data_IF_098558192950
#
_entry.id   IF_098558192950
#
_cell.length_a   1.000
_cell.length_b   1.000
_cell.length_c   1.000
_cell.angle_alpha   90.00
_cell.angle_beta   90.00
_cell.angle_gamma   90.00
#
_symmetry.space_group_name_H-M   'P 1'
#
loop_
_entity.id
_entity.type
_entity.pdbx_description
1 polymer ?
#
# COMPACT_ATOMS: atom_id res chain seq x y z
N UNK A 1 8.48 -13.99 21.30
CA UNK A 1 7.86 -12.99 20.34
C UNK A 1 8.10 -12.84 19.67
N UNK A 2 6.98 -13.11 18.47
CA UNK A 2 7.33 -13.06 16.85
C UNK A 2 8.10 -11.50 16.46
N UNK A 3 9.30 -11.99 15.73
CA UNK A 3 9.29 -10.78 14.83
C UNK A 3 8.64 -10.32 13.74
N UNK A 4 8.90 -8.80 13.59
CA UNK A 4 8.39 -8.25 13.23
C UNK A 4 8.32 -7.42 11.62
N UNK A 5 7.99 -7.56 10.81
CA UNK A 5 8.06 -6.88 9.37
C UNK A 5 9.01 -5.57 9.53
N UNK A 6 9.70 -5.49 8.93
CA UNK A 6 10.54 -3.87 8.71
C UNK A 6 10.26 -3.35 7.75
N UNK A 7 10.52 -3.57 6.06
CA UNK A 7 10.23 -3.33 5.07
C UNK A 7 9.97 -4.09 4.00
N UNK A 8 9.89 -3.52 3.01
CA UNK A 8 9.60 -4.24 1.51
C UNK A 8 10.59 -3.39 0.62
N UNK A 9 11.21 -3.82 -0.44
CA UNK A 9 12.05 -3.42 -1.58
C UNK A 9 10.78 -3.68 -2.75
N UNK A 10 11.05 -2.48 -3.48
CA UNK A 10 9.74 -3.21 -4.86
C UNK A 10 11.22 -2.17 -5.92
N UNK A 11 10.78 -3.07 -6.81
CA UNK A 11 12.75 -2.72 -7.90
C UNK A 11 11.77 -2.25 -9.39
N UNK A 12 12.35 -1.30 -10.14
CA UNK A 12 11.58 -0.56 -11.00
C UNK A 12 12.45 -0.70 -12.59
N UNK A 13 12.57 -0.60 -13.59
CA UNK A 13 12.92 -0.87 -14.57
C UNK A 13 13.73 0.45 -14.38
N UNK A 14 15.15 0.53 -15.49
CA UNK A 14 15.97 1.68 -15.30
C UNK A 14 15.25 2.42 -16.11
N UNK A 15 15.31 3.83 -15.20
CA UNK A 15 14.94 5.07 -15.57
C UNK A 15 13.35 5.40 -15.33
N UNK A 16 12.83 4.21 -14.93
CA UNK A 16 11.26 4.31 -14.44
C UNK A 16 11.08 5.45 -13.19
N UNK A 17 11.64 5.31 -12.43
CA UNK A 17 11.76 6.09 -11.29
C UNK A 17 12.73 6.99 -11.11
N UNK A 18 12.43 8.32 -11.91
CA UNK A 18 12.56 9.83 -12.57
C UNK A 18 11.99 10.50 -11.10
N UNK A 19 12.47 11.61 -10.98
CA UNK A 19 11.93 12.86 -10.33
C UNK A 19 10.82 13.27 -10.58
N UNK A 20 10.35 12.76 -11.87
CA UNK A 20 8.51 13.05 -12.12
C UNK A 20 7.98 11.87 -11.27
N UNK A 21 8.36 10.66 -11.39
CA UNK A 21 7.58 9.42 -11.15
C UNK A 21 7.50 9.42 -9.31
N UNK A 22 8.91 9.86 -8.91
CA UNK A 22 9.02 9.83 -7.39
C UNK A 22 8.32 11.01 -6.82
N UNK A 23 7.73 12.00 -7.33
CA UNK A 23 6.92 12.63 -6.96
C UNK A 23 5.66 12.41 -6.90
N UNK A 24 4.96 11.94 -7.70
CA UNK A 24 3.47 11.63 -8.43
C UNK A 24 3.32 10.64 -6.93
N UNK A 25 4.20 9.36 -7.32
CA UNK A 25 4.38 8.08 -6.05
C UNK A 25 4.52 9.25 -5.05
N UNK A 26 5.13 9.72 -3.98
CA UNK A 26 5.13 10.51 -3.07
C UNK A 26 3.70 11.16 -2.86
N UNK A 27 3.73 11.76 -3.55
CA UNK A 27 1.95 12.77 -3.31
C UNK A 27 0.65 11.89 -3.47
N UNK A 28 0.27 10.86 -4.34
CA UNK A 28 -0.52 9.57 -3.81
C UNK A 28 -0.09 9.21 -2.45
N UNK A 29 0.60 8.79 -2.20
CA UNK A 29 0.62 7.80 -1.03
C UNK A 29 0.67 8.59 0.25
N UNK A 30 0.71 9.84 0.25
CA UNK A 30 0.84 10.70 1.25
C UNK A 30 -0.60 10.76 1.55
N UNK A 31 -1.06 11.33 0.23
CA UNK A 31 -3.05 11.32 0.17
C UNK A 31 -3.82 10.54 0.81
N UNK A 32 -3.33 9.30 -0.16
CA UNK A 32 -4.03 7.72 0.65
C UNK A 32 -3.65 7.48 1.68
N UNK A 33 -2.55 7.11 2.16
CA UNK A 33 -1.92 6.32 3.29
C UNK A 33 -1.45 7.44 4.53
N UNK A 34 -1.35 8.48 3.75
CA UNK A 34 -0.65 9.13 5.22
C UNK A 34 0.93 8.76 5.28
N UNK A 35 1.66 8.53 4.00
CA UNK A 35 3.00 8.27 4.07
C UNK A 35 3.73 9.40 3.61
N UNK A 36 5.05 9.59 3.99
CA UNK A 36 5.95 10.31 3.74
C UNK A 36 6.75 9.59 2.71
N UNK A 37 6.97 10.39 1.71
CA UNK A 37 8.42 10.18 0.70
C UNK A 37 9.43 11.02 0.86
N UNK A 38 10.30 10.19 0.21
CA UNK A 38 11.86 10.89 0.23
C UNK A 38 12.82 10.13 -0.75
N UNK A 39 13.35 11.08 -1.33
CA UNK A 39 15.12 10.70 -1.27
C UNK A 39 16.28 9.93 -0.73
N UNK A 40 16.73 8.96 -1.12
CA UNK A 40 17.77 8.46 -0.12
C UNK A 40 18.96 7.77 -1.44
N UNK A 41 20.23 8.43 -1.30
CA UNK A 41 20.95 7.50 -2.24
C UNK A 41 21.41 6.67 -1.26
N UNK A 42 21.53 4.91 -2.16
CA UNK A 42 21.83 4.16 -1.94
C UNK A 42 22.42 3.33 -3.38
N UNK A 43 23.40 2.50 -3.12
CA UNK A 43 24.00 1.77 -4.06
C UNK A 43 24.01 2.53 -5.52
N UNK A 44 25.13 3.58 -5.34
CA UNK A 44 25.19 4.55 -6.27
C UNK A 44 23.66 4.75 -7.11
N UNK A 45 22.68 5.31 -7.24
CA UNK A 45 21.13 5.70 -7.60
C UNK A 45 20.58 6.54 -6.53
N UNK A 46 19.50 7.28 -6.55
CA UNK A 46 18.43 8.22 -5.73
C UNK A 46 17.39 7.10 -5.78
N UNK A 47 17.06 6.64 -4.93
CA UNK A 47 15.98 5.70 -4.48
C UNK A 47 15.16 6.45 -3.75
N UNK A 48 13.86 6.01 -3.56
CA UNK A 48 12.50 6.64 -2.48
C UNK A 48 12.45 5.54 -1.79
N UNK A 49 11.88 6.38 -0.65
CA UNK A 49 11.51 5.93 0.55
C UNK A 49 9.67 6.10 1.00
N UNK A 50 9.27 5.67 1.20
CA UNK A 50 7.67 5.40 1.34
C UNK A 50 7.23 5.01 2.66
N UNK A 51 7.30 5.61 3.76
CA UNK A 51 7.14 5.13 5.71
C UNK A 51 5.58 6.19 5.74
N UNK A 52 5.18 5.06 6.79
CA UNK A 52 3.90 5.71 7.49
C UNK A 52 4.06 6.25 8.96
N UNK A 53 5.41 5.81 9.43
CA UNK A 53 6.15 6.19 10.28
C UNK A 53 7.16 7.37 10.60
N UNK A 54 8.58 5.93 10.84
CA UNK A 54 9.65 6.52 10.54
C UNK A 54 11.14 5.95 9.80
N UNK A 55 11.59 6.09 9.18
CA UNK A 55 12.66 5.60 7.90
C UNK A 55 13.24 4.65 8.84
N UNK A 56 12.87 4.08 9.85
CA UNK A 56 13.64 2.88 10.62
C UNK A 56 12.61 1.63 10.58
N UNK A 57 11.19 1.65 10.35
CA UNK A 57 10.35 1.05 10.45
C UNK A 57 8.71 1.04 9.61
N UNK A 58 8.54 -0.09 9.02
CA UNK A 58 7.74 -0.17 8.23
C UNK A 58 7.47 0.52 7.22
N UNK A 59 8.65 0.29 6.46
CA UNK A 59 8.65 1.18 5.08
C UNK A 59 8.80 0.55 3.73
N UNK A 60 8.79 0.95 2.74
CA UNK A 60 9.03 0.39 1.26
C UNK A 60 10.17 1.59 1.20
N UNK A 61 11.28 0.37 0.26
CA UNK A 61 12.35 1.30 -0.65
C UNK A 61 11.65 0.71 -2.01
N UNK A 62 11.83 2.24 -2.98
CA UNK A 62 11.98 1.69 -4.19
C UNK A 62 12.92 2.26 -5.44
N UNK A 63 13.51 1.11 -6.02
CA UNK A 63 15.01 1.29 -6.23
C UNK A 63 14.84 0.93 -7.94
N UNK A 64 15.72 1.20 -8.56
CA UNK A 64 15.68 0.85 -10.05
C UNK A 64 17.00 -0.29 -10.03
N UNK A 65 16.31 -1.85 -10.76
CA UNK A 65 17.05 -2.61 -11.64
C UNK A 65 16.83 -3.51 -12.77
N UNK A 66 18.04 -3.74 -13.08
CA UNK A 66 17.74 -4.19 -14.70
C UNK A 66 17.16 -6.34 -14.33
N UNK A 67 17.05 -6.34 -13.70
CA UNK A 67 16.10 -7.28 -13.06
C UNK A 67 14.91 -6.58 -12.11
N UNK A 68 13.91 -6.69 -12.32
CA UNK A 68 12.75 -5.97 -11.71
C UNK A 68 11.47 -6.82 -11.10
N UNK A 69 10.59 -6.48 -10.50
CA UNK A 69 9.48 -7.10 -10.13
C UNK A 69 8.59 -6.78 -11.49
N UNK A 70 7.50 -7.53 -11.98
CA UNK A 70 6.60 -7.73 -12.60
C UNK A 70 5.52 -8.45 -12.25
N UNK A 71 4.49 -8.13 -11.64
CA UNK A 71 3.65 -8.60 -11.01
C UNK A 71 2.53 -8.91 -12.01
N UNK A 72 1.96 -9.89 -12.73
CA UNK A 72 1.39 -10.17 -13.57
C UNK A 72 -0.54 -10.35 -13.10
N UNK A 73 -0.75 -10.39 -11.77
CA UNK A 73 -1.73 -10.68 -11.23
C UNK A 73 -1.85 -9.75 -9.80
N UNK A 74 -2.78 -10.56 -9.14
CA UNK A 74 -3.08 -10.21 -7.86
C UNK A 74 -1.99 -10.19 -6.46
N UNK A 75 -0.52 -9.52 -6.70
CA UNK A 75 0.36 -9.55 -5.31
C UNK A 75 0.19 -7.77 -4.92
N UNK A 76 0.13 -8.42 -3.93
CA UNK A 76 -0.36 -7.12 -2.89
C UNK A 76 0.42 -6.87 -1.70
N UNK A 77 -0.05 -5.96 -1.52
CA UNK A 77 0.51 -5.60 0.18
C UNK A 77 -0.91 -5.31 0.81
N UNK A 78 -1.24 -5.81 2.23
CA UNK A 78 -2.29 -5.38 2.99
C UNK A 78 -2.24 -4.28 3.12
N UNK A 79 -3.67 -3.22 3.75
CA UNK A 79 -3.10 -2.38 3.98
C UNK A 79 -4.54 -2.25 5.06
N UNK A 80 -4.36 -2.40 6.66
CA UNK A 80 -5.60 -2.47 7.32
C UNK A 80 -5.77 -1.17 7.91
N UNK A 81 -7.38 -1.25 7.62
CA UNK A 81 -8.28 -0.32 8.47
C UNK A 81 -8.60 -0.47 9.29
N UNK A 82 -8.90 0.36 10.82
CA UNK A 82 -9.92 0.23 11.74
C UNK A 82 -11.51 -0.17 11.70
N UNK A 83 -12.09 0.37 10.79
CA UNK A 83 -13.51 0.55 10.62
C UNK A 83 -13.95 -0.07 8.84
N UNK A 84 -14.99 -0.06 8.35
CA UNK A 84 -15.14 -0.13 7.09
C UNK A 84 -15.56 1.15 6.80
N UNK A 85 -15.95 2.12 7.30
CA UNK A 85 -15.86 3.59 7.29
C UNK A 85 -14.66 4.48 6.54
N UNK A 86 -13.42 3.99 7.27
CA UNK A 86 -12.30 4.23 6.78
C UNK A 86 -11.86 3.87 4.97
N UNK A 87 -12.23 2.43 4.93
CA UNK A 87 -12.11 1.73 3.68
C UNK A 87 -12.67 2.37 3.19
N UNK A 88 -14.07 2.61 2.99
CA UNK A 88 -14.88 3.43 1.56
C UNK A 88 -14.23 4.84 1.50
N UNK A 89 -14.36 5.61 2.63
CA UNK A 89 -13.27 6.75 2.21
C UNK A 89 -12.33 6.89 1.47
N UNK A 90 -11.22 5.92 2.01
CA UNK A 90 -10.14 5.43 1.10
C UNK A 90 -10.26 4.83 -0.44
N UNK A 91 -11.35 4.67 -0.44
CA UNK A 91 -12.22 3.94 -1.89
C UNK A 91 -12.30 5.12 -2.60
N UNK A 92 -13.16 6.28 -1.62
CA UNK A 92 -13.75 7.39 -2.49
C UNK A 92 -13.11 8.65 -2.99
N UNK A 93 -11.28 8.62 -2.06
CA UNK A 93 -10.17 9.24 -2.21
C UNK A 93 -9.59 8.63 -3.70
N UNK A 94 -9.26 7.17 -3.87
CA UNK A 94 -8.98 6.65 -4.89
C UNK A 94 -9.36 6.64 -6.08
N UNK A 95 -11.11 7.03 -6.03
CA UNK A 95 -12.00 7.56 -7.68
C UNK A 95 -11.66 8.71 -7.81
N UNK A 96 -11.23 9.82 -6.99
CA UNK A 96 -11.30 11.27 -7.12
C UNK A 96 -9.55 11.53 -7.54
N UNK A 97 -8.47 10.58 -7.45
CA UNK A 97 -7.31 10.50 -7.66
C UNK A 97 -7.84 9.89 -9.12
N UNK A 98 -8.25 9.15 -9.46
CA UNK A 98 -8.13 8.21 -10.85
C UNK A 98 -9.06 9.17 -11.55
N UNK A 99 -9.80 9.92 -11.15
CA UNK A 99 -10.51 11.43 -12.26
C UNK A 99 -9.55 12.22 -12.80
N UNK A 100 -8.40 12.55 -12.25
CA UNK A 100 -7.56 13.44 -12.66
C UNK A 100 -6.27 13.19 -13.26
N UNK A 101 -6.18 11.02 -12.75
CA UNK A 101 -5.03 10.44 -13.31
C UNK A 101 -5.36 9.35 -13.30
N UNK A 102 -5.53 8.96 -14.93
CA UNK A 102 -5.95 7.58 -15.19
C UNK A 102 -4.82 6.33 -14.68
N UNK A 103 -3.78 6.57 -14.56
CA UNK A 103 -2.95 5.81 -14.16
C UNK A 103 -3.29 4.91 -12.86
N UNK A 104 -3.99 5.34 -11.99
CA UNK A 104 -5.12 5.08 -11.14
C UNK A 104 -5.92 4.15 -10.98
N UNK A 105 -5.46 2.67 -10.97
CA UNK A 105 -6.58 1.54 -11.39
C UNK A 105 -7.03 1.18 -9.61
N UNK A 106 -8.24 0.74 -9.81
CA UNK A 106 -9.13 0.75 -8.69
C UNK A 106 -9.70 -0.55 -9.05
N UNK A 107 -9.71 -2.18 -8.04
CA UNK A 107 -10.62 -2.86 -8.06
C UNK A 107 -11.46 -3.01 -7.31
N UNK A 108 -12.75 -2.90 -7.17
CA UNK A 108 -13.77 -3.02 -5.94
C UNK A 108 -14.31 -4.33 -6.22
N UNK A 109 -15.21 -4.88 -5.25
CA UNK A 109 -15.71 -6.04 -5.25
C UNK A 109 -16.77 -5.94 -4.91
N UNK A 110 -17.88 -6.33 -5.03
CA UNK A 110 -19.47 -6.23 -5.49
C UNK A 110 -20.02 -6.60 -3.70
N UNK A 111 -19.25 -7.35 -3.46
CA UNK A 111 -19.60 -8.04 -1.72
C UNK A 111 -18.43 -7.93 -0.91
N UNK A 112 -18.49 -8.18 0.43
CA UNK A 112 -17.43 -8.75 0.82
C UNK A 112 -17.28 -10.02 0.81
N UNK A 113 -15.81 -10.86 1.12
CA UNK A 113 -15.55 -11.79 1.77
C UNK A 113 -16.12 -12.18 2.81
N UNK A 114 -16.80 -13.26 3.03
CA UNK A 114 -17.17 -13.85 4.48
C UNK A 114 -16.18 -15.62 4.46
N UNK A 115 -15.21 -15.51 5.65
CA UNK A 115 -14.74 -16.64 5.54
C UNK A 115 -14.90 -16.96 7.27
N UNK A 116 -15.47 -18.31 7.57
CA UNK A 116 -15.48 -18.34 8.55
C UNK A 116 -16.52 -17.66 9.90
N UNK A 117 -15.74 -17.03 10.35
CA UNK A 117 -16.18 -16.24 11.45
C UNK A 117 -16.00 -14.91 11.08
N UNK A 118 -15.27 -14.56 9.68
CA UNK A 118 -14.54 -13.26 9.87
C UNK A 118 -15.48 -12.22 8.47
N UNK A 119 -15.53 -11.51 8.26
CA UNK A 119 -15.97 -10.42 7.17
C UNK A 119 -14.90 -9.76 6.86
N UNK A 120 -14.51 -9.63 5.61
CA UNK A 120 -13.39 -8.75 4.93
C UNK A 120 -14.37 -7.49 4.19
N UNK A 121 -14.23 -6.71 4.57
CA UNK A 121 -14.70 -5.49 3.55
C UNK A 121 -13.52 -4.13 2.60
N UNK A 122 -13.03 -4.56 1.89
CA UNK A 122 -12.05 -4.30 0.79
C UNK A 122 -12.02 -3.91 -0.58
N UNK A 123 -11.21 -3.13 -1.27
CA UNK A 123 -11.02 -2.51 -2.46
C UNK A 123 -9.26 -2.75 -3.01
N UNK A 124 -9.11 -3.00 -3.86
CA UNK A 124 -7.60 -2.69 -4.52
C UNK A 124 -7.27 -1.57 -5.02
N UNK A 125 -5.81 -0.89 -4.65
CA UNK A 125 -5.52 0.34 -5.51
C UNK A 125 -3.97 -0.19 -5.97
N UNK A 126 -3.60 0.30 -7.32
CA UNK A 126 -2.45 0.76 -7.81
C UNK A 126 -2.21 1.62 -8.28
N UNK A 127 -1.15 2.45 -8.09
CA UNK A 127 -0.69 3.55 -8.65
C UNK A 127 1.04 4.01 -8.88
N UNK A 128 1.11 3.31 -9.89
CA UNK A 128 2.74 3.65 -10.40
C UNK A 128 3.92 2.73 -9.78
N UNK A 129 3.09 1.71 -8.84
CA UNK A 129 4.11 0.55 -8.13
C UNK A 129 3.98 -0.80 -8.95
N UNK A 130 4.65 -2.00 -8.70
CA UNK A 130 4.27 -2.79 -9.46
C UNK A 130 3.26 -3.76 -8.82
N UNK A 131 2.65 -3.33 -7.87
CA UNK A 131 1.78 -4.35 -6.72
C UNK A 131 0.97 -3.48 -6.50
N UNK A 132 -0.29 -4.37 -6.05
CA UNK A 132 -1.65 -3.58 -5.91
C UNK A 132 -1.31 -3.75 -4.12
N UNK A 133 -2.16 -2.96 -3.54
CA UNK A 133 -2.77 -2.59 -2.22
C UNK A 133 -3.55 -2.84 -2.04
N UNK A 134 -3.97 -3.85 -0.82
CA UNK A 134 -5.33 -4.33 -0.65
C UNK A 134 -5.54 -3.83 0.53
N UNK A 135 -6.48 -2.61 0.59
CA UNK A 135 -7.10 -1.78 1.39
C UNK A 135 -8.71 -2.63 2.24
N UNK A 136 -8.53 -2.97 3.85
CA UNK A 136 -9.31 -4.00 4.18
C UNK A 136 -9.85 -3.52 5.59
N UNK A 137 -10.45 -3.75 5.73
CA UNK A 137 -11.16 -3.89 7.41
C UNK A 137 -11.48 -5.44 7.41
N UNK A 138 -11.47 -5.71 8.86
CA UNK A 138 -11.37 -7.22 9.14
C UNK A 138 -12.54 -7.30 10.42
N UNK A 139 -13.67 -7.34 9.76
CA UNK A 139 -15.19 -7.84 10.97
C UNK A 139 -14.86 -9.52 11.88
N UNK A 140 -15.27 -8.89 12.48
CA UNK A 140 -15.11 -10.69 13.08
C UNK A 140 -16.35 -10.65 13.97
N UNK A 141 -16.53 -11.60 14.05
CA UNK A 141 -18.73 -12.13 14.46
C UNK A 141 -18.09 -12.26 16.25
N UNK A 142 -18.88 -12.09 17.18
CA UNK A 142 -18.52 -11.77 18.57
C UNK A 142 -17.88 -13.17 19.24
N UNK A 143 -17.39 -12.47 19.90
CA UNK A 143 -16.02 -13.92 20.30
C UNK A 143 -15.44 -14.37 19.87
N UNK A 144 -14.59 -14.23 18.78
CA UNK A 144 -14.03 -14.66 17.49
C UNK A 144 -12.87 -13.68 17.56
N UNK A 145 -12.82 -12.72 18.52
CA UNK A 145 -11.79 -11.72 18.25
C UNK A 145 -10.23 -12.10 18.91
N UNK A 146 -9.18 -11.64 17.87
CA UNK A 146 -8.04 -11.84 18.54
C UNK A 146 -7.80 -11.58 19.46
N UNK A 147 -6.96 -12.60 20.24
CA UNK A 147 -6.75 -11.70 21.95
C UNK A 147 -5.51 -10.92 21.74
N UNK A 148 -4.76 -10.71 20.77
CA UNK A 148 -3.86 -9.68 20.36
C UNK A 148 -4.25 -8.91 19.20
N UNK A 149 -4.48 -7.65 19.32
CA UNK A 149 -4.11 -6.98 18.10
C UNK A 149 -2.55 -5.53 18.10
N UNK A 150 -1.74 -6.21 17.12
CA UNK A 150 -1.07 -5.17 16.39
C UNK A 150 -1.11 -3.52 16.51
N UNK A 151 -0.86 -2.85 17.19
CA UNK A 151 -1.08 -1.35 17.47
C UNK A 151 -0.19 -0.46 17.19
N UNK A 152 0.03 0.72 16.47
CA UNK A 152 1.36 1.38 17.06
C UNK A 152 0.68 2.69 18.05
N UNK A 153 1.49 2.08 18.82
CA UNK A 153 1.62 3.16 19.97
C UNK A 153 1.90 4.72 19.61
#
# INVERSE_FOLDING_TARGET
MPHRFNHMELTFPRGALDAAARRDIGAFYNEMFGWNGFDVELFKQTNFILTGADESQSFILLAEADKHIDSPGYDHLGILCDTREEVDELLDRAKRWRDKDDRVKIIEFEKDLVQGRVTVHAFYVKYLLPILFDVQCIEYEPGSEPEQRWQYV
#
